data_IF_647714951982
#
_entry.id   IF_647714951982
#
_cell.length_a   1.000
_cell.length_b   1.000
_cell.length_c   1.000
_cell.angle_alpha   90.00
_cell.angle_beta   90.00
_cell.angle_gamma   90.00
#
_symmetry.space_group_name_H-M   'P 1'
#
loop_
_entity.id
_entity.type
_entity.pdbx_description
1 polymer ?
#
# COMPACT_ATOMS: atom_id res chain seq x y z
N UNK A 1 -11.32 -2.37 -1.72
CA UNK A 1 -12.53 -2.53 -2.25
C UNK A 1 -12.20 -1.94 -3.98
N UNK A 2 -12.58 -2.40 -5.04
CA UNK A 2 -12.79 -1.36 -6.38
C UNK A 2 -13.59 -2.05 -7.22
N UNK A 3 -13.43 -1.74 -8.56
CA UNK A 3 -14.29 -1.91 -9.55
C UNK A 3 -13.93 -2.72 -10.73
N UNK A 4 -12.90 -3.77 -10.43
CA UNK A 4 -12.25 -5.02 -10.74
C UNK A 4 -11.34 -5.16 -10.21
N UNK A 5 -10.76 -6.53 -10.81
CA UNK A 5 -9.35 -6.77 -10.25
C UNK A 5 -8.13 -6.05 -9.58
N UNK A 6 -7.86 -6.11 -8.41
CA UNK A 6 -7.14 -5.77 -8.24
C UNK A 6 -5.20 -5.17 -8.59
N UNK A 7 -4.33 -4.62 -7.95
CA UNK A 7 -3.04 -5.25 -8.47
C UNK A 7 -2.34 -5.95 -8.52
N UNK A 8 -2.32 -6.53 -7.03
CA UNK A 8 -2.42 -8.12 -6.65
C UNK A 8 -2.50 -9.13 -7.68
N UNK A 9 -3.74 -9.25 -8.20
CA UNK A 9 -4.63 -10.33 -8.96
C UNK A 9 -3.91 -9.88 -10.13
N UNK A 10 -3.62 -8.68 -11.17
CA UNK A 10 -2.76 -8.70 -12.06
C UNK A 10 -1.60 -9.05 -12.56
N UNK A 11 -0.92 -8.70 -11.17
CA UNK A 11 0.37 -9.22 -11.14
C UNK A 11 1.01 -10.49 -11.05
N UNK A 12 -0.31 -11.22 -10.70
CA UNK A 12 -0.06 -12.42 -10.40
C UNK A 12 -0.46 -13.41 -11.67
N UNK A 13 -1.32 -12.86 -12.19
CA UNK A 13 -1.67 -12.88 -14.32
C UNK A 13 -0.40 -12.57 -15.07
N UNK A 14 0.34 -11.76 -14.77
CA UNK A 14 1.31 -11.03 -15.70
C UNK A 14 2.77 -12.24 -15.30
N UNK A 15 2.72 -12.79 -14.06
CA UNK A 15 4.23 -12.91 -13.78
C UNK A 15 3.70 -14.90 -13.87
N UNK A 16 2.17 -15.69 -14.02
CA UNK A 16 1.82 -16.77 -14.45
C UNK A 16 1.41 -17.46 -12.96
N UNK A 17 1.50 -17.27 -12.03
CA UNK A 17 1.55 -17.06 -10.09
C UNK A 17 0.62 -17.51 -9.73
N UNK A 18 0.42 -18.51 -8.99
CA UNK A 18 -0.35 -18.35 -7.98
C UNK A 18 -0.68 -17.03 -6.91
N UNK A 19 -1.93 -16.82 -6.28
CA UNK A 19 -1.86 -15.57 -5.50
C UNK A 19 -2.95 -15.96 -4.27
N UNK A 20 -2.27 -16.05 -3.37
CA UNK A 20 -2.69 -16.37 -2.14
C UNK A 20 -2.99 -15.15 -1.37
N UNK A 21 -4.05 -14.64 -1.17
CA UNK A 21 -4.14 -13.39 -0.67
C UNK A 21 -4.65 -13.56 0.83
N UNK A 22 -3.62 -12.76 1.72
CA UNK A 22 -4.51 -12.91 3.39
C UNK A 22 -4.51 -11.67 3.66
N UNK A 23 -5.22 -10.46 2.72
CA UNK A 23 -4.81 -9.07 3.14
C UNK A 23 -6.49 -8.80 3.61
N UNK A 24 -6.40 -7.82 4.44
CA UNK A 24 -8.12 -7.56 5.04
C UNK A 24 -8.14 -6.58 4.68
N UNK A 25 -9.36 -5.35 4.16
CA UNK A 25 -9.87 -4.15 3.86
C UNK A 25 -9.96 -3.67 5.38
N UNK A 26 -8.74 -2.94 5.62
CA UNK A 26 -8.81 -1.81 6.90
C UNK A 26 -7.92 -2.15 7.61
N UNK A 27 -7.21 -3.26 7.81
CA UNK A 27 -5.74 -3.66 7.97
C UNK A 27 -5.26 -2.33 8.63
N UNK A 28 -4.46 -2.42 9.50
CA UNK A 28 -3.91 -1.74 10.35
C UNK A 28 -2.18 -2.66 10.47
N UNK A 29 -1.29 -2.20 10.68
CA UNK A 29 0.11 -2.99 11.13
C UNK A 29 -0.26 -3.63 12.61
N UNK A 30 -0.49 -2.96 13.87
CA UNK A 30 -0.74 -3.60 14.65
C UNK A 30 -2.26 -2.53 15.16
N UNK A 31 -3.05 -3.60 15.39
CA UNK A 31 -4.18 -2.78 16.55
C UNK A 31 -3.95 -2.61 17.65
N UNK A 32 -3.22 -2.80 18.31
CA UNK A 32 -2.97 -2.30 19.73
C UNK A 32 -1.84 -0.93 19.73
N UNK A 33 -1.11 -0.68 18.28
CA UNK A 33 -0.68 0.87 18.33
C UNK A 33 -1.74 1.97 17.65
N UNK A 34 -2.50 1.15 16.03
CA UNK A 34 -3.89 2.06 15.71
C UNK A 34 -4.72 1.19 15.47
N UNK A 35 -5.87 1.24 16.70
CA UNK A 35 -6.71 -0.22 16.59
C UNK A 35 -7.94 0.00 15.74
N UNK A 36 -8.34 -1.02 15.12
CA UNK A 36 -9.14 -1.28 14.12
C UNK A 36 -9.93 -2.63 14.50
N UNK A 37 -11.07 -3.49 13.68
CA UNK A 37 -11.69 -4.03 14.48
C UNK A 37 -11.58 -5.06 13.01
N UNK A 38 -10.64 -4.57 11.81
CA UNK A 38 -10.13 -5.80 11.00
C UNK A 38 -8.87 -6.13 11.31
N UNK A 39 -8.61 -7.58 10.96
CA UNK A 39 -7.20 -8.32 11.48
C UNK A 39 -5.97 -7.06 10.56
N UNK A 40 -5.40 -7.10 11.99
CA UNK A 40 -4.01 -6.44 11.69
C UNK A 40 -3.03 -7.98 11.15
N UNK A 41 -2.10 -7.44 10.53
CA UNK A 41 -0.41 -7.92 9.96
C UNK A 41 -0.08 -9.09 10.62
N UNK A 42 -0.11 -9.37 11.82
CA UNK A 42 0.16 -10.06 12.95
C UNK A 42 -0.78 -11.55 13.09
N UNK A 43 -2.47 -10.97 12.42
CA UNK A 43 -3.41 -11.87 12.81
C UNK A 43 -3.05 -12.47 11.48
N UNK A 44 -2.99 -12.08 10.01
CA UNK A 44 -2.93 -12.80 9.00
C UNK A 44 -1.78 -13.71 8.26
N UNK A 45 -0.30 -12.97 9.70
CA UNK A 45 0.85 -14.02 8.93
C UNK A 45 0.16 -15.09 9.81
N UNK A 46 -0.85 -15.16 11.41
CA UNK A 46 -1.07 -16.18 12.12
C UNK A 46 -2.24 -17.39 11.01
N UNK A 47 -3.40 -16.53 10.58
CA UNK A 47 -3.75 -17.20 9.16
C UNK A 47 -3.20 -17.90 7.90
N UNK A 48 -2.30 -17.20 7.89
CA UNK A 48 -1.00 -17.85 6.62
C UNK A 48 -0.69 -19.00 7.15
N UNK A 49 0.11 -19.20 8.33
CA UNK A 49 0.66 -20.42 9.10
C UNK A 49 -0.68 -21.28 9.76
N UNK A 50 -1.77 -21.15 9.79
CA UNK A 50 -2.35 -22.45 9.57
C UNK A 50 -2.93 -22.88 8.05
N UNK A 51 -2.46 -22.31 7.30
CA UNK A 51 -2.92 -23.01 5.77
C UNK A 51 -1.78 -23.75 5.21
N UNK A 52 -1.14 -23.93 5.84
CA UNK A 52 0.39 -24.67 5.56
C UNK A 52 1.40 -23.60 4.56
N UNK A 53 2.57 -22.93 5.34
CA UNK A 53 3.47 -22.45 4.28
C UNK A 53 3.50 -22.62 3.43
N UNK A 54 4.10 -21.99 2.24
CA UNK A 54 4.46 -22.03 0.85
C UNK A 54 5.61 -22.41 0.95
N UNK A 55 6.36 -23.32 -0.29
CA UNK A 55 7.56 -23.43 -0.51
C UNK A 55 8.08 -21.84 -0.26
N UNK A 56 8.76 -21.51 0.20
CA UNK A 56 9.87 -20.01 0.57
C UNK A 56 10.94 -19.88 -0.15
N UNK A 57 11.42 -20.92 -1.32
CA UNK A 57 12.02 -20.78 -2.16
C UNK A 57 11.25 -19.82 -3.20
N UNK A 58 10.53 -20.45 -3.39
CA UNK A 58 9.74 -20.25 -4.70
C UNK A 58 8.40 -19.27 -4.89
N UNK A 59 8.11 -18.48 -3.56
CA UNK A 59 7.31 -17.48 -2.88
C UNK A 59 7.94 -16.27 -2.59
N UNK A 60 7.41 -15.38 -3.56
CA UNK A 60 7.33 -13.67 -3.23
C UNK A 60 5.97 -13.29 -2.12
N UNK A 61 6.53 -13.00 -0.60
CA UNK A 61 5.94 -12.25 0.08
C UNK A 61 5.88 -10.48 -0.26
N UNK A 62 4.20 -10.69 -0.22
CA UNK A 62 4.45 -8.95 -0.23
C UNK A 62 3.61 -8.58 0.91
N UNK A 63 4.17 -7.13 1.26
CA UNK A 63 3.65 -6.44 2.53
C UNK A 63 2.94 -5.02 1.99
N UNK A 64 2.17 -4.70 1.78
CA UNK A 64 1.89 -2.79 1.50
C UNK A 64 0.51 -2.70 2.31
N UNK A 65 0.54 -2.10 3.51
CA UNK A 65 0.48 -1.83 4.71
C UNK A 65 0.42 -0.43 5.24
N UNK A 66 0.03 0.19 6.08
CA UNK A 66 0.13 1.52 6.86
C UNK A 66 -0.78 2.52 6.47
N UNK A 67 -1.61 2.19 5.12
CA UNK A 67 -2.03 3.38 4.89
C UNK A 67 -3.35 3.78 5.89
N UNK A 68 -3.95 2.79 6.18
CA UNK A 68 -5.14 2.58 7.49
C UNK A 68 -4.33 3.23 8.74
N UNK A 69 -3.05 3.49 8.97
CA UNK A 69 -2.44 3.76 10.56
C UNK A 69 -1.92 5.35 10.18
N UNK A 70 -1.51 5.67 8.90
CA UNK A 70 -1.16 7.23 8.87
C UNK A 70 -3.04 7.62 8.63
N UNK A 71 -3.38 7.16 7.86
CA UNK A 71 -4.96 8.22 8.19
C UNK A 71 -5.18 8.07 9.56
N UNK A 72 -5.28 6.98 10.44
CA UNK A 72 -5.87 7.22 11.66
C UNK A 72 -5.02 8.11 12.46
N UNK A 73 -3.62 7.62 12.02
CA UNK A 73 -2.31 8.99 13.10
C UNK A 73 -2.67 10.10 13.03
N UNK A 74 -3.44 10.54 11.47
CA UNK A 74 -3.20 11.88 11.41
C UNK A 74 -3.98 12.57 11.56
N UNK A 75 -6.05 11.81 11.28
CA UNK A 75 -6.89 12.48 11.75
C UNK A 75 -6.87 12.53 13.05
N UNK A 76 -5.99 11.54 14.16
CA UNK A 76 -6.48 12.10 15.79
C UNK A 76 -6.29 13.20 16.00
N UNK A 77 -7.15 14.42 16.10
CA UNK A 77 -6.71 15.48 16.95
C UNK A 77 -6.00 15.56 18.95
N UNK A 78 -6.69 14.90 19.14
CA UNK A 78 -6.21 14.59 20.57
C UNK A 78 -5.01 13.91 20.39
N UNK A 79 -4.01 13.62 19.89
CA UNK A 79 -2.66 13.20 19.68
C UNK A 79 -2.08 14.37 19.07
N UNK A 80 -0.77 14.87 20.33
CA UNK A 80 -0.03 16.11 19.80
C UNK A 80 1.06 15.35 18.34
N UNK A 81 1.99 15.93 17.42
CA UNK A 81 2.65 15.68 16.30
C UNK A 81 3.72 15.07 16.61
N UNK A 82 4.06 14.90 18.08
CA UNK A 82 5.63 13.92 18.69
C UNK A 82 4.77 12.87 18.88
N UNK A 83 3.98 12.58 19.43
CA UNK A 83 3.32 11.44 19.50
C UNK A 83 2.93 10.43 17.89
N UNK A 84 2.32 11.38 17.01
CA UNK A 84 1.61 10.99 16.14
C UNK A 84 2.93 10.07 15.03
N UNK A 85 4.11 10.90 15.22
CA UNK A 85 5.55 10.55 14.49
C UNK A 85 5.83 9.63 15.37
N UNK A 86 5.42 9.23 16.89
CA UNK A 86 5.86 8.05 17.51
C UNK A 86 4.68 7.13 17.13
N UNK A 87 4.15 6.99 17.06
CA UNK A 87 2.84 5.90 16.42
C UNK A 87 3.33 5.58 14.95
N UNK A 88 3.52 6.78 13.86
CA UNK A 88 4.35 5.79 12.60
C UNK A 88 5.56 5.17 12.62
N UNK A 89 6.22 5.79 13.38
CA UNK A 89 7.83 4.96 13.84
C UNK A 89 7.47 3.46 14.30
N UNK A 90 6.27 3.14 15.13
CA UNK A 90 5.95 2.12 15.25
C UNK A 90 5.54 0.84 14.67
N UNK A 91 4.71 1.41 13.47
CA UNK A 91 3.85 1.07 12.49
C UNK A 91 5.55 0.49 11.11
N UNK A 92 6.44 1.17 11.19
CA UNK A 92 7.58 1.46 10.38
C UNK A 92 8.05 -0.08 10.89
N UNK A 93 8.32 -0.13 12.06
CA UNK A 93 8.90 -1.05 13.27
C UNK A 93 8.23 -2.45 13.28
N UNK A 94 6.92 -2.53 13.29
CA UNK A 94 6.36 -3.64 13.30
C UNK A 94 5.94 -4.39 12.02
N UNK A 95 6.14 -4.08 11.15
CA UNK A 95 6.72 -4.15 9.59
C UNK A 95 7.29 -4.90 9.75
N UNK A 96 9.17 -4.32 10.06
CA UNK A 96 10.07 -4.85 10.56
C UNK A 96 10.41 -6.56 11.32
N UNK A 97 9.03 -6.44 12.20
CA UNK A 97 9.15 -7.37 13.03
C UNK A 97 8.12 -8.59 12.11
N UNK A 98 7.48 -7.82 11.48
CA UNK A 98 6.74 -9.02 10.40
C UNK A 98 7.62 -9.89 9.49
N UNK A 99 8.55 -9.42 9.24
CA UNK A 99 8.98 -9.75 7.91
C UNK A 99 10.15 -10.80 8.80
N UNK A 100 10.41 -10.48 9.78
CA UNK A 100 11.73 -11.56 10.71
C UNK A 100 10.57 -12.55 11.10
N UNK A 101 9.66 -12.52 11.70
CA UNK A 101 8.27 -13.67 12.24
C UNK A 101 8.55 -14.28 10.52
N UNK A 102 7.69 -14.18 9.73
CA UNK A 102 7.99 -14.39 8.17
C UNK A 102 8.87 -15.53 7.61
N UNK A 103 10.52 -14.96 7.78
CA UNK A 103 11.18 -15.52 7.72
C UNK A 103 11.69 -16.31 9.05
N UNK A 104 11.52 -16.21 10.15
CA UNK A 104 11.56 -17.28 10.89
C UNK A 104 10.51 -18.26 11.17
N UNK A 105 9.45 -17.88 10.74
CA UNK A 105 8.14 -19.11 10.64
C UNK A 105 8.22 -19.85 10.06
N UNK A 106 8.56 -19.58 8.32
CA UNK A 106 8.01 -20.10 6.78
C UNK A 106 9.19 -20.04 6.31
N UNK A 107 10.49 -19.25 6.64
CA UNK A 107 11.85 -19.48 5.61
C UNK A 107 11.55 -18.52 4.44
N UNK A 108 10.34 -17.48 4.80
CA UNK A 108 10.55 -16.29 4.06
C UNK A 108 11.70 -15.66 3.70
N UNK A 109 12.10 -15.51 2.57
CA UNK A 109 13.48 -14.80 2.11
C UNK A 109 13.04 -13.96 0.63
N UNK A 110 12.34 -13.68 0.26
CA UNK A 110 11.83 -12.68 -1.30
C UNK A 110 10.71 -12.27 -0.06
N UNK A 111 10.75 -10.66 -0.47
CA UNK A 111 10.10 -9.57 0.09
C UNK A 111 9.92 -8.44 -1.26
N UNK A 112 8.59 -8.25 -1.55
CA UNK A 112 8.26 -6.97 -1.68
C UNK A 112 7.49 -5.83 -1.01
N UNK A 113 8.06 -4.80 -0.67
CA UNK A 113 7.89 -4.15 0.57
C UNK A 113 7.61 -2.79 -0.42
N UNK A 114 6.24 -2.50 -0.24
CA UNK A 114 5.25 -1.11 -1.03
C UNK A 114 5.66 0.08 0.08
N UNK A 115 6.02 0.94 -0.35
CA UNK A 115 5.67 2.24 -0.17
C UNK A 115 4.15 2.79 -0.32
N UNK A 116 3.45 3.94 0.44
CA UNK A 116 2.45 4.61 0.78
C UNK A 116 2.18 5.29 -0.56
N UNK A 117 1.00 5.41 -1.21
CA UNK A 117 0.58 6.00 -2.06
C UNK A 117 0.66 7.57 -1.57
N UNK A 118 0.39 8.94 -2.16
CA UNK A 118 0.28 9.79 -1.69
C UNK A 118 -1.25 9.97 -1.47
N UNK A 119 -1.50 9.65 0.09
CA UNK A 119 -3.23 9.61 0.29
C UNK A 119 -3.59 11.04 0.72
N UNK A 120 -2.67 12.03 0.73
CA UNK A 120 -3.17 13.50 0.98
C UNK A 120 -4.15 13.66 -0.50
N UNK A 121 -3.73 13.13 -1.49
CA UNK A 121 -4.55 13.21 -2.92
C UNK A 121 -5.52 12.32 -2.89
N UNK A 122 -6.06 11.53 -1.98
CA UNK A 122 -7.20 10.56 -1.94
C UNK A 122 -8.44 11.70 -2.27
N UNK A 123 -9.92 11.73 -2.72
CA UNK A 123 -10.84 12.27 -2.48
C UNK A 123 -11.68 12.62 -1.47
N UNK A 124 -11.34 11.54 -0.65
CA UNK A 124 -11.64 12.02 0.69
C UNK A 124 -10.99 13.13 1.35
N UNK A 125 -9.72 13.44 1.42
CA UNK A 125 -9.14 15.12 1.34
C UNK A 125 -9.33 16.02 0.65
N UNK A 126 -10.58 15.72 -0.23
CA UNK A 126 -10.58 16.69 -1.15
C UNK A 126 -11.33 18.36 -0.81
N UNK A 127 -11.31 18.42 1.08
CA UNK A 127 -11.81 19.66 1.56
C UNK A 127 -10.77 19.81 2.69
N UNK A 128 -9.80 18.95 2.74
CA UNK A 128 -8.39 19.82 2.76
C UNK A 128 -7.95 21.23 3.37
N UNK A 129 -7.69 21.46 4.43
CA UNK A 129 -6.51 23.10 4.09
C UNK A 129 -5.54 22.48 3.23
N UNK A 130 -4.45 23.29 3.11
CA UNK A 130 -3.51 23.06 2.38
C UNK A 130 -2.40 22.81 3.45
N UNK A 131 -2.59 23.68 4.48
CA UNK A 131 -1.65 22.87 5.83
C UNK A 131 -1.84 22.08 6.28
N UNK A 132 -3.07 20.91 6.46
CA UNK A 132 -3.22 19.87 6.61
C UNK A 132 -2.73 18.36 5.73
N UNK A 133 -2.76 19.13 4.12
CA UNK A 133 -1.92 18.23 3.43
C UNK A 133 -0.87 18.22 3.29
N UNK A 134 -0.16 19.49 3.66
CA UNK A 134 1.36 19.39 3.28
C UNK A 134 1.42 18.52 5.03
N UNK A 135 1.23 18.40 5.81
CA UNK A 135 1.63 17.89 7.05
C UNK A 135 1.43 16.32 6.76
N UNK A 136 0.22 15.78 5.98
CA UNK A 136 0.28 14.73 5.54
C UNK A 136 0.92 14.05 4.69
N UNK A 137 1.58 14.99 3.80
CA UNK A 137 2.76 15.01 3.18
C UNK A 137 4.12 14.29 3.40
N UNK A 138 4.37 15.00 4.58
CA UNK A 138 5.14 15.03 5.22
C UNK A 138 5.58 13.41 5.87
N UNK A 139 4.00 13.55 6.93
CA UNK A 139 3.90 12.03 7.37
C UNK A 139 4.36 11.39 6.49
N UNK A 140 3.71 10.72 5.04
CA UNK A 140 3.73 9.69 4.27
C UNK A 140 5.24 10.01 4.14
N UNK A 141 6.15 10.85 3.62
CA UNK A 141 7.16 10.77 2.65
C UNK A 141 8.71 10.24 4.33
N UNK A 142 7.96 10.56 5.06
CA UNK A 142 9.46 10.09 6.65
C UNK A 142 8.51 8.51 6.53
N UNK A 143 7.19 7.98 6.69
CA UNK A 143 7.04 6.89 6.81
C UNK A 143 7.83 5.88 5.52
N UNK A 144 7.80 6.56 4.58
CA UNK A 144 8.18 5.98 3.22
C UNK A 144 9.70 6.03 3.19
N UNK A 145 10.43 6.84 3.56
CA UNK A 145 11.92 6.78 3.70
C UNK A 145 12.23 5.97 4.72
N UNK A 146 11.45 5.74 5.80
CA UNK A 146 11.83 4.72 6.93
C UNK A 146 11.98 3.04 6.51
N UNK A 147 10.74 3.38 5.32
CA UNK A 147 10.26 2.06 5.28
C UNK A 147 11.36 1.52 4.17
N UNK A 148 12.07 2.20 3.27
CA UNK A 148 12.77 1.93 2.31
C UNK A 148 14.08 2.01 2.43
N UNK A 149 14.25 2.98 3.89
CA UNK A 149 15.57 2.30 4.63
C UNK A 149 15.95 0.89 5.28
N UNK A 150 14.38 0.58 6.02
CA UNK A 150 14.87 -1.26 6.64
C UNK A 150 14.56 -2.11 5.22
N UNK A 151 13.88 -1.59 3.88
CA UNK A 151 14.19 -2.80 3.30
C UNK A 151 15.24 -3.01 2.52
N UNK A 152 16.34 -1.98 2.38
CA UNK A 152 17.47 -1.84 2.45
C UNK A 152 18.46 -2.73 3.13
N UNK A 153 18.46 -2.38 4.65
CA UNK A 153 19.00 -3.01 5.83
C UNK A 153 18.78 -4.78 5.72
N UNK A 154 17.34 -4.66 5.65
CA UNK A 154 16.93 -6.86 5.66
C UNK A 154 17.37 -7.10 4.56
N UNK A 155 17.93 -6.53 3.36
CA UNK A 155 18.02 -6.98 2.14
C UNK A 155 20.10 -7.43 2.15
N UNK A 156 20.41 -6.64 2.80
CA UNK A 156 21.59 -7.32 3.48
C UNK A 156 21.61 -8.14 4.16
N UNK A 157 20.99 -8.99 5.29
CA UNK A 157 21.18 -10.00 5.69
C UNK A 157 20.53 -11.51 5.77
N UNK A 158 20.92 -11.53 4.19
CA UNK A 158 20.33 -13.09 3.64
C UNK A 158 18.77 -13.08 3.28
N UNK A 159 18.06 -11.97 3.15
CA UNK A 159 16.88 -11.47 2.01
C UNK A 159 17.07 -10.76 1.57
N UNK A 160 16.49 -11.53 -0.26
CA UNK A 160 16.09 -10.50 -1.02
C UNK A 160 14.68 -9.65 -0.69
N UNK A 161 15.09 -8.44 -0.84
CA UNK A 161 14.27 -7.18 0.05
C UNK A 161 13.95 -6.14 -1.51
N UNK A 162 13.26 -6.08 -2.28
CA UNK A 162 12.34 -5.00 -3.12
C UNK A 162 11.52 -3.90 -2.58
N UNK A 163 11.81 -3.00 -2.53
CA UNK A 163 11.30 -1.69 -2.28
C UNK A 163 11.00 -1.03 -3.49
N UNK A 164 9.12 -0.60 -3.47
CA UNK A 164 8.31 -0.36 -4.30
C UNK A 164 8.14 1.19 -4.01
N UNK A 165 8.47 1.96 -4.79
CA UNK A 165 7.70 3.19 -4.21
C UNK A 165 6.70 3.52 -5.21
N UNK A 166 5.62 3.69 -4.44
CA UNK A 166 4.37 3.74 -4.87
C UNK A 166 4.02 5.36 -5.06
N UNK A 167 4.57 6.04 -4.12
CA UNK A 167 4.49 7.67 -3.69
C UNK A 167 4.56 8.09 -5.46
N UNK A 168 5.84 7.22 -6.01
CA UNK A 168 6.44 8.15 -7.16
C UNK A 168 5.42 7.41 -8.60
N UNK A 169 5.04 6.19 -8.39
CA UNK A 169 4.34 6.10 -9.20
C UNK A 169 2.58 7.24 -9.35
N UNK A 170 2.67 7.21 -8.43
CA UNK A 170 1.19 8.11 -8.34
C UNK A 170 1.34 9.15 -8.72
N UNK A 171 2.69 9.64 -7.65
CA UNK A 171 3.02 11.35 -8.37
C UNK A 171 2.77 11.03 -10.33
N UNK A 172 3.50 10.70 -10.76
CA UNK A 172 3.05 10.41 -12.06
C UNK A 172 1.69 9.83 -13.28
N UNK A 173 1.15 9.35 -11.76
CA UNK A 173 -0.32 9.15 -12.38
C UNK A 173 -0.97 10.65 -12.44
N UNK A 174 -0.70 11.55 -11.56
CA UNK A 174 -1.39 12.77 -10.84
C UNK A 174 -0.70 14.19 -11.29
N UNK A 175 0.47 13.87 -11.86
CA UNK A 175 1.15 14.91 -13.07
C UNK A 175 1.02 14.66 -14.44
N UNK A 176 0.87 13.29 -15.42
CA UNK A 176 0.87 12.82 -16.50
C UNK A 176 -0.25 11.70 -16.62
N UNK A 177 -1.43 11.80 -16.37
CA UNK A 177 -2.70 10.85 -16.24
C UNK A 177 -2.55 10.19 -17.69
N UNK A 178 -2.40 11.26 -18.32
CA UNK A 178 -2.67 10.90 -20.03
C UNK A 178 -2.18 9.45 -20.44
N UNK A 179 -1.00 9.60 -19.94
CA UNK A 179 -0.13 8.59 -20.34
C UNK A 179 -0.12 7.54 -19.85
N UNK A 180 -1.27 7.37 -18.34
CA UNK A 180 -1.49 5.81 -18.19
C UNK A 180 -3.25 6.04 -18.31
N UNK A 181 -3.84 6.30 -19.78
CA UNK A 181 -5.31 6.64 -20.05
C UNK A 181 -6.05 7.09 -18.98
N UNK A 182 -5.83 7.73 -18.23
CA UNK A 182 -6.51 8.47 -17.13
C UNK A 182 -6.90 9.70 -17.33
N UNK A 183 -7.73 10.40 -16.98
CA UNK A 183 -8.65 11.40 -17.46
C UNK A 183 -9.32 12.37 -16.07
N UNK A 184 -9.01 11.31 -15.14
CA UNK A 184 -9.66 12.19 -14.00
C UNK A 184 -9.02 11.63 -12.77
N UNK A 185 -8.14 12.79 -11.99
CA UNK A 185 -7.55 12.18 -11.29
C UNK A 185 -8.32 12.66 -9.68
N UNK A 186 -8.98 13.73 -9.63
CA UNK A 186 -9.32 14.39 -8.41
C UNK A 186 -11.04 13.75 -7.77
N UNK A 187 -11.86 13.35 -8.77
CA UNK A 187 -13.11 12.82 -8.19
C UNK A 187 -13.31 11.63 -7.79
N UNK A 188 -14.07 10.59 -7.58
CA UNK A 188 -14.45 9.64 -7.43
C UNK A 188 -15.46 8.80 -8.70
N UNK A 189 -14.76 7.99 -9.15
CA UNK A 189 -16.12 7.84 -10.28
C UNK A 189 -17.28 6.81 -9.45
N UNK A 190 -17.51 6.74 -8.42
CA UNK A 190 -18.29 6.06 -7.63
C UNK A 190 -19.85 6.78 -6.93
N UNK A 191 -19.02 7.94 -7.01
CA UNK A 191 -19.64 9.05 -6.70
C UNK A 191 -20.50 9.58 -7.82
N UNK A 192 -19.65 10.34 -8.78
CA UNK A 192 -20.98 11.07 -9.72
C UNK A 192 -20.16 9.80 -11.08
N UNK A 193 -21.64 8.87 -11.51
CA UNK A 193 -21.32 7.86 -12.25
C UNK A 193 -22.08 9.11 -13.62
N UNK A 194 -22.47 9.49 -14.09
CA UNK A 194 -22.85 10.64 -15.04
C UNK A 194 -21.45 10.89 -16.08
N UNK A 195 -20.72 12.00 -14.95
CA UNK A 195 -19.34 11.93 -15.13
C UNK A 195 -18.02 10.51 -15.22
N UNK A 196 -18.41 9.52 -14.27
CA UNK A 196 -17.45 8.36 -14.74
C UNK A 196 -17.77 8.12 -16.09
N UNK A 197 -18.68 8.19 -16.75
CA UNK A 197 -18.97 7.39 -17.87
C UNK A 197 -19.17 8.01 -19.26
N UNK A 198 -19.12 9.64 -18.70
CA UNK A 198 -18.38 10.68 -20.10
C UNK A 198 -17.02 10.12 -20.36
N UNK A 199 -16.14 10.22 -19.11
CA UNK A 199 -14.70 9.50 -19.64
C UNK A 199 -14.46 8.38 -19.93
N UNK A 200 -15.39 7.00 -20.12
CA UNK A 200 -15.75 5.84 -20.34
C UNK A 200 -14.57 4.82 -19.00
N UNK A 201 -14.86 5.52 -17.62
CA UNK A 201 -14.82 5.19 -16.82
C UNK A 201 -13.49 5.49 -16.07
N UNK A 202 -12.35 6.11 -17.34
CA UNK A 202 -10.98 6.30 -17.09
C UNK A 202 -10.50 7.71 -15.86
N UNK A 203 -10.82 6.96 -14.78
CA UNK A 203 -10.93 7.32 -13.50
C UNK A 203 -9.64 6.71 -12.84
N UNK A 204 -8.46 7.65 -12.10
CA UNK A 204 -7.64 7.07 -11.08
C UNK A 204 -8.41 6.43 -10.30
N UNK A 205 -9.31 7.23 -8.93
CA UNK A 205 -10.06 7.06 -8.03
C UNK A 205 -11.28 6.40 -8.02
N UNK A 206 -11.76 4.80 -7.56
CA UNK A 206 -13.04 4.44 -7.60
C UNK A 206 -13.55 5.03 -6.92
N UNK A 207 -14.07 5.06 -5.58
CA UNK A 207 -14.40 5.77 -4.38
C UNK A 207 -13.26 6.50 -3.77
N UNK A 208 -13.96 7.15 -2.43
CA UNK A 208 -12.87 8.54 -1.96
C UNK A 208 -12.01 7.55 -1.06
N UNK A 209 -11.62 6.61 -1.39
CA UNK A 209 -10.18 6.02 -0.63
C UNK A 209 -9.56 5.02 -1.71
N UNK A 210 -10.59 4.05 -2.67
CA UNK A 210 -9.39 3.13 -3.19
C UNK A 210 -9.67 3.70 -4.86
N UNK A 211 -8.11 3.25 -5.53
CA UNK A 211 -8.01 3.46 -6.41
C UNK A 211 -9.47 2.53 -7.29
N UNK A 212 -9.24 2.60 -8.71
CA UNK A 212 -9.58 1.73 -10.31
C UNK A 212 -9.20 0.52 -10.52
N UNK A 213 -9.81 -0.58 -10.92
CA UNK A 213 -9.10 -0.91 -11.43
C UNK A 213 -8.10 -0.67 -12.78
N UNK A 214 -8.22 0.37 -13.76
CA UNK A 214 -7.33 0.86 -14.63
C UNK A 214 -5.74 1.29 -14.06
N UNK A 215 -6.16 2.18 -12.46
CA UNK A 215 -5.16 2.48 -11.91
C UNK A 215 -4.32 1.17 -11.18
N UNK A 216 -4.95 0.12 -10.74
CA UNK A 216 -4.43 -0.91 -10.09
C UNK A 216 -3.76 -1.51 -11.42
N UNK A 217 -4.16 -1.75 -12.68
CA UNK A 217 -3.62 -2.51 -13.47
C UNK A 217 -2.28 -2.15 -13.76
N UNK A 218 -2.38 -0.39 -13.81
CA UNK A 218 -1.19 0.40 -13.85
C UNK A 218 -0.23 0.35 -12.68
N UNK A 219 -0.50 0.05 -11.83
CA UNK A 219 0.19 -0.63 -10.53
C UNK A 219 1.32 -1.97 -10.80
N UNK A 220 0.54 -2.48 -11.18
CA UNK A 220 0.65 -4.54 -11.67
C UNK A 220 2.11 -4.22 -13.10
N UNK A 221 1.68 -3.38 -13.73
CA UNK A 221 2.59 -3.34 -15.21
C UNK A 221 4.07 -2.73 -14.39
N UNK A 222 3.98 -1.72 -13.44
CA UNK A 222 5.05 -1.29 -12.27
C UNK A 222 5.88 -2.44 -11.76
N UNK A 223 5.08 -2.80 -10.82
CA UNK A 223 5.87 -3.62 -10.43
C UNK A 223 6.44 -4.77 -10.99
N UNK A 224 5.94 -5.54 -12.08
CA UNK A 224 6.20 -6.34 -12.69
C UNK A 224 7.85 -5.70 -13.17
N UNK A 225 7.22 -5.04 -14.11
CA UNK A 225 9.00 -4.12 -14.67
C UNK A 225 9.98 -4.20 -13.62
N UNK A 226 9.64 -3.97 -12.12
CA UNK A 226 10.73 -3.58 -11.55
C UNK A 226 11.34 -5.04 -11.16
N UNK A 227 10.88 -6.11 -10.79
CA UNK A 227 11.30 -7.05 -10.16
C UNK A 227 11.69 -8.34 -11.15
N UNK A 228 11.36 -8.14 -12.74
CA UNK A 228 11.71 -8.27 -13.74
C UNK A 228 13.23 -7.62 -14.04
N UNK A 229 13.58 -6.59 -13.73
CA UNK A 229 14.68 -5.90 -13.66
C UNK A 229 15.69 -5.79 -12.61
N UNK A 230 15.58 -6.57 -11.98
CA UNK A 230 16.17 -7.39 -10.67
C UNK A 230 16.31 -8.66 -10.99
#
# INVERSE_FOLDING_TARGET
>A
MTNGPTWAEYLSKLMGVDLYDYAYSGATEDNANVPRSAPDVGQQIQNYQTHSPLNPTSTLYVLWIGTNDIHDIFVDTSTDDTTKYQKMQRVVSGIRSDMINLSSVSGASQFLIMGLAPIDHLPLFGGASPADRDRLTQLILEYNAQLQALTKELGQQRTSAVFFDSYSLFQALLSSPGEYNIADTVHACKTDQSRCQSVQGRYLWWDDWHPTTLTHRVIAEDVYSILNAA
#
